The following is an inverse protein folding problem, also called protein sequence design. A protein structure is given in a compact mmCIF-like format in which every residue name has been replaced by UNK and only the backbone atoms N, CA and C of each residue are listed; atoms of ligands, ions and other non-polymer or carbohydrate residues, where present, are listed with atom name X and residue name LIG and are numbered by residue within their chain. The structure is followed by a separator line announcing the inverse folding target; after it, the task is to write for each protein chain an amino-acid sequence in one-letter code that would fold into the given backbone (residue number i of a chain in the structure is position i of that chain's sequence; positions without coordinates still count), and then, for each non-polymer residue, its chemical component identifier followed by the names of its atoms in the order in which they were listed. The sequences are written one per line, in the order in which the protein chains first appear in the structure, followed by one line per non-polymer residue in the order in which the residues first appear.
data_IF_907484354615
#
_entry.id   IF_907484354615
#
_cell.length_a   1.000
_cell.length_b   1.000
_cell.length_c   1.000
_cell.angle_alpha   90.00
_cell.angle_beta   90.00
_cell.angle_gamma   90.00
#
_symmetry.space_group_name_H-M   'P 1'
#
loop_
_entity.id
_entity.type
_entity.pdbx_description
1 polymer ?
#
# COMPACT_ATOMS: atom_id res chain seq x y z
N UNK A 1 25.70 -59.06 -34.64
CA UNK A 1 26.23 -59.59 -36.58
C UNK A 1 26.83 -60.96 -36.33
N UNK A 2 25.77 -61.99 -37.18
CA UNK A 2 26.34 -62.88 -37.53
C UNK A 2 27.53 -63.11 -38.28
N UNK A 3 28.38 -63.90 -38.26
CA UNK A 3 29.97 -64.41 -39.31
C UNK A 3 29.28 -65.31 -40.00
N UNK A 4 29.98 -64.91 -41.26
CA UNK A 4 29.32 -66.33 -42.15
C UNK A 4 30.23 -68.05 -41.63
N UNK A 5 29.11 -68.81 -41.84
CA UNK A 5 29.66 -69.97 -40.91
C UNK A 5 29.90 -71.10 -42.17
N UNK A 6 29.73 -70.33 -43.52
CA UNK A 6 30.69 -71.11 -44.80
C UNK A 6 32.33 -71.01 -45.05
N UNK A 7 32.94 -72.07 -44.65
CA UNK A 7 34.23 -71.80 -44.56
C UNK A 7 34.89 -71.20 -46.28
N UNK A 8 35.59 -70.46 -45.93
CA UNK A 8 36.62 -70.11 -47.30
C UNK A 8 37.72 -71.13 -47.82
N UNK A 9 37.27 -71.47 -48.85
CA UNK A 9 38.13 -72.81 -49.72
C UNK A 9 38.76 -71.28 -50.88
N UNK A 10 40.14 -71.30 -50.87
CA UNK A 10 41.52 -70.76 -51.74
C UNK A 10 42.03 -71.69 -52.32
N UNK A 11 41.82 -73.00 -52.13
CA UNK A 11 42.59 -73.89 -53.07
C UNK A 11 42.87 -74.12 -54.73
N UNK A 12 41.94 -73.34 -54.69
CA UNK A 12 41.97 -73.19 -56.49
C UNK A 12 42.18 -71.78 -56.83
N UNK A 13 42.81 -70.63 -56.01
CA UNK A 13 42.81 -68.99 -56.82
C UNK A 13 44.77 -69.04 -55.64
N UNK A 14 45.37 -69.91 -55.54
CA UNK A 14 46.82 -70.20 -55.18
C UNK A 14 48.28 -70.02 -55.32
N UNK A 15 47.88 -71.08 -57.39
CA UNK A 15 48.69 -71.09 -57.93
C UNK A 15 48.59 -71.13 -59.76
N UNK A 16 49.56 -70.74 -60.06
CA UNK A 16 49.31 -70.39 -61.54
C UNK A 16 48.70 -71.67 -62.65
N UNK A 17 48.40 -72.79 -61.98
CA UNK A 17 47.56 -74.09 -62.99
C UNK A 17 46.76 -74.26 -62.24
N UNK A 18 45.55 -73.81 -61.56
CA UNK A 18 44.38 -73.64 -61.22
C UNK A 18 43.43 -73.80 -62.07
N UNK A 19 42.40 -74.43 -62.02
CA UNK A 19 41.39 -73.99 -62.90
C UNK A 19 40.15 -73.16 -62.78
N UNK A 20 40.69 -72.09 -63.56
CA UNK A 20 39.70 -70.59 -63.86
C UNK A 20 38.31 -70.51 -63.47
N UNK A 21 37.45 -71.85 -63.70
CA UNK A 21 36.27 -71.93 -63.52
C UNK A 21 36.00 -72.36 -61.69
N UNK A 22 36.39 -73.36 -61.11
CA UNK A 22 36.27 -73.51 -59.93
C UNK A 22 36.85 -72.03 -58.96
N UNK A 23 37.88 -71.21 -59.17
CA UNK A 23 38.32 -70.36 -58.55
C UNK A 23 37.21 -69.00 -58.73
N UNK A 24 36.47 -69.26 -60.06
CA UNK A 24 35.40 -68.21 -60.03
C UNK A 24 34.39 -68.60 -59.26
N UNK A 25 33.65 -69.53 -58.85
CA UNK A 25 33.02 -70.46 -57.67
C UNK A 25 33.20 -69.58 -56.47
N UNK A 26 34.64 -69.95 -55.83
CA UNK A 26 35.38 -69.75 -54.86
C UNK A 26 35.30 -68.02 -54.30
N UNK A 27 35.34 -66.98 -55.30
CA UNK A 27 35.83 -65.31 -55.12
C UNK A 27 33.86 -65.73 -54.97
N UNK A 28 33.30 -66.12 -55.76
CA UNK A 28 31.55 -65.79 -55.47
C UNK A 28 31.27 -66.17 -54.46
N UNK A 29 31.65 -66.83 -54.19
CA UNK A 29 31.25 -67.08 -52.12
C UNK A 29 31.57 -65.87 -50.95
N UNK A 30 33.05 -65.78 -51.36
CA UNK A 30 33.41 -64.66 -50.72
C UNK A 30 32.49 -63.71 -50.90
N UNK A 31 32.37 -63.00 -52.10
CA UNK A 31 31.71 -61.76 -52.44
C UNK A 31 30.25 -62.22 -51.60
N UNK A 32 29.32 -63.15 -51.94
CA UNK A 32 27.99 -63.40 -51.50
C UNK A 32 28.31 -63.08 -49.89
N UNK A 33 29.53 -63.87 -49.06
CA UNK A 33 29.62 -63.72 -48.08
C UNK A 33 30.13 -62.12 -46.77
N UNK A 34 30.80 -61.13 -47.87
CA UNK A 34 30.64 -59.91 -47.64
C UNK A 34 29.67 -59.06 -47.60
N UNK A 35 28.96 -59.63 -48.72
CA UNK A 35 27.44 -58.62 -49.19
C UNK A 35 26.53 -59.13 -47.61
N UNK A 36 26.12 -60.86 -47.39
CA UNK A 36 25.87 -61.05 -46.20
C UNK A 36 26.14 -60.37 -44.42
N UNK A 37 27.60 -59.98 -44.66
CA UNK A 37 27.67 -59.23 -43.59
C UNK A 37 27.34 -57.98 -43.61
N UNK A 38 27.72 -57.24 -44.81
CA UNK A 38 26.97 -55.86 -44.74
C UNK A 38 25.31 -55.65 -44.77
N UNK A 39 24.77 -56.80 -45.31
CA UNK A 39 23.03 -56.53 -45.16
C UNK A 39 22.86 -56.91 -43.62
N UNK A 40 23.71 -57.90 -42.87
CA UNK A 40 23.29 -58.08 -41.16
C UNK A 40 23.40 -57.13 -40.61
N UNK A 41 24.24 -55.89 -40.87
CA UNK A 41 24.22 -54.49 -40.21
C UNK A 41 23.35 -53.76 -40.40
N UNK A 42 22.46 -53.63 -39.03
CA UNK A 42 20.98 -53.12 -38.84
C UNK A 42 20.27 -53.72 -38.57
N UNK A 43 20.01 -55.30 -38.43
CA UNK A 43 19.11 -56.39 -38.80
C UNK A 43 19.03 -57.00 -37.00
N UNK A 44 20.14 -56.66 -36.14
CA UNK A 44 20.04 -57.06 -34.26
C UNK A 44 19.93 -55.85 -33.70
N UNK A 45 19.05 -56.23 -32.82
CA UNK A 45 18.96 -55.58 -31.63
C UNK A 45 19.97 -55.35 -30.99
N UNK A 46 20.81 -53.74 -31.23
CA UNK A 46 22.17 -53.37 -30.67
C UNK A 46 22.75 -52.47 -31.81
N UNK A 47 22.61 -52.44 -33.29
CA UNK A 47 23.82 -52.16 -34.20
C UNK A 47 22.51 -51.23 -34.88
N UNK A 48 22.18 -49.59 -34.31
CA UNK A 48 21.38 -49.19 -35.66
C UNK A 48 22.31 -48.52 -36.85
N UNK A 49 21.48 -48.43 -37.64
CA UNK A 49 22.37 -48.22 -38.83
C UNK A 49 22.48 -46.60 -38.42
N UNK A 50 23.61 -45.96 -39.29
CA UNK A 50 23.69 -44.22 -39.25
C UNK A 50 23.29 -43.26 -40.33
N UNK A 51 22.37 -42.38 -40.19
CA UNK A 51 22.12 -41.83 -41.28
C UNK A 51 23.41 -41.07 -41.85
N UNK A 52 23.07 -40.34 -43.39
CA UNK A 52 23.99 -39.83 -43.70
C UNK A 52 24.76 -38.61 -43.22
N UNK A 53 24.39 -38.22 -42.13
CA UNK A 53 25.21 -37.24 -41.71
C UNK A 53 26.24 -38.25 -39.88
N UNK A 54 25.85 -39.48 -40.28
CA UNK A 54 27.18 -40.22 -39.02
C UNK A 54 25.94 -40.15 -37.75
N UNK A 55 25.05 -39.99 -37.79
CA UNK A 55 24.22 -40.10 -36.32
C UNK A 55 22.58 -41.09 -36.77
N UNK A 56 22.64 -41.21 -35.26
CA UNK A 56 21.41 -42.92 -35.15
C UNK A 56 19.98 -42.04 -36.16
N UNK A 57 19.62 -42.68 -36.88
CA UNK A 57 18.14 -41.83 -37.14
C UNK A 57 17.11 -41.69 -36.14
N UNK A 58 16.34 -40.44 -35.78
CA UNK A 58 15.18 -40.44 -34.89
C UNK A 58 14.18 -41.31 -34.33
N UNK A 59 13.89 -42.28 -35.52
CA UNK A 59 12.99 -43.17 -35.47
C UNK A 59 13.41 -44.74 -35.19
N UNK A 60 14.97 -44.55 -35.03
CA UNK A 60 15.75 -45.82 -34.00
C UNK A 60 16.19 -45.41 -32.57
N UNK A 61 15.96 -43.96 -32.03
CA UNK A 61 16.05 -43.64 -30.75
C UNK A 61 15.09 -43.90 -29.69
N UNK A 62 15.18 -45.07 -28.86
CA UNK A 62 14.32 -45.34 -27.90
C UNK A 62 13.52 -44.64 -27.18
N UNK A 63 12.51 -44.75 -27.09
CA UNK A 63 12.31 -43.41 -25.53
C UNK A 63 12.60 -44.18 -24.21
N UNK A 64 13.75 -43.52 -23.82
CA UNK A 64 13.98 -43.54 -22.18
C UNK A 64 13.22 -43.22 -20.86
N UNK A 65 12.56 -44.74 -20.17
CA UNK A 65 11.85 -44.18 -19.42
C UNK A 65 12.63 -43.70 -18.28
N UNK A 66 11.62 -42.81 -17.64
CA UNK A 66 12.02 -42.16 -16.34
C UNK A 66 13.03 -43.09 -15.43
N UNK A 67 12.26 -44.12 -15.31
CA UNK A 67 13.23 -45.06 -13.98
C UNK A 67 14.95 -45.79 -14.79
N UNK A 68 15.04 -44.85 -16.31
CA UNK A 68 16.37 -45.50 -16.57
C UNK A 68 17.28 -43.88 -16.63
N UNK A 69 17.08 -42.80 -16.59
CA UNK A 69 17.11 -41.36 -16.76
C UNK A 69 16.51 -40.48 -17.71
N UNK A 70 15.71 -41.15 -18.62
CA UNK A 70 14.94 -40.42 -19.84
C UNK A 70 13.80 -39.31 -19.05
N UNK A 71 13.11 -39.27 -20.19
CA UNK A 71 11.80 -38.40 -19.65
C UNK A 71 10.24 -39.23 -19.87
N UNK A 72 10.49 -40.68 -20.35
CA UNK A 72 9.13 -41.45 -21.08
C UNK A 72 8.43 -40.66 -21.88
N UNK A 73 8.76 -39.06 -22.49
CA UNK A 73 7.83 -38.43 -22.94
C UNK A 73 8.54 -38.39 -24.79
N UNK A 74 7.44 -38.22 -25.74
CA UNK A 74 7.71 -38.13 -26.88
C UNK A 74 7.48 -37.29 -27.44
N UNK A 75 6.91 -36.16 -26.92
CA UNK A 75 5.95 -34.80 -27.41
C UNK A 75 5.81 -33.68 -26.14
N UNK A 76 6.06 -32.47 -26.80
CA UNK A 76 5.65 -31.48 -25.89
C UNK A 76 4.62 -30.24 -26.63
N UNK A 77 3.88 -29.65 -25.77
CA UNK A 77 3.48 -28.75 -25.58
C UNK A 77 4.74 -27.54 -25.55
N UNK A 78 4.81 -26.13 -26.30
CA UNK A 78 5.13 -25.56 -25.80
C UNK A 78 4.54 -25.10 -24.43
N UNK A 79 5.30 -24.55 -23.26
CA UNK A 79 5.36 -24.34 -21.71
C UNK A 79 4.88 -25.61 -21.11
N UNK A 80 4.98 -27.04 -21.09
CA UNK A 80 4.85 -27.96 -20.69
C UNK A 80 5.88 -27.97 -19.47
N UNK A 81 5.77 -28.26 -18.56
CA UNK A 81 6.74 -28.77 -17.35
C UNK A 81 6.60 -30.07 -17.16
N UNK A 82 7.85 -30.56 -16.76
CA UNK A 82 7.82 -31.99 -16.37
C UNK A 82 8.10 -32.18 -14.78
N UNK A 83 6.81 -33.22 -14.17
CA UNK A 83 7.16 -33.20 -12.52
C UNK A 83 7.19 -34.73 -12.49
N UNK A 84 7.54 -35.10 -11.39
CA UNK A 84 7.50 -36.25 -10.60
C UNK A 84 5.98 -36.75 -10.44
N UNK A 85 5.53 -38.26 -11.23
CA UNK A 85 4.22 -38.30 -11.26
C UNK A 85 4.36 -40.09 -10.25
N UNK A 86 5.09 -40.29 -10.33
CA UNK A 86 5.18 -41.24 -9.41
C UNK A 86 7.04 -41.43 -9.56
N UNK A 87 7.32 -42.73 -8.40
CA UNK A 87 8.44 -42.51 -7.91
C UNK A 87 9.23 -43.62 -9.76
N UNK A 88 8.89 -43.81 -10.65
CA UNK A 88 9.45 -44.10 -11.58
C UNK A 88 8.81 -43.54 -13.05
N UNK A 89 7.82 -42.23 -13.06
CA UNK A 89 7.53 -41.60 -13.86
C UNK A 89 7.45 -40.67 -13.92
N UNK A 90 8.16 -39.58 -15.38
CA UNK A 90 7.59 -38.36 -14.83
C UNK A 90 6.68 -38.18 -16.05
N UNK A 91 5.33 -37.15 -15.77
CA UNK A 91 4.24 -36.78 -16.03
C UNK A 91 4.05 -34.99 -16.33
N UNK A 92 3.90 -35.26 -17.46
CA UNK A 92 4.09 -33.29 -18.05
C UNK A 92 2.69 -33.12 -16.99
N UNK A 93 2.75 -31.53 -17.28
CA UNK A 93 1.76 -30.62 -16.54
C UNK A 93 1.50 -29.57 -17.75
N UNK A 94 0.99 -29.09 -18.20
CA UNK A 94 0.56 -28.09 -19.09
C UNK A 94 0.44 -26.54 -18.27
N UNK A 95 1.21 -25.66 -19.28
CA UNK A 95 1.48 -24.41 -19.02
C UNK A 95 0.12 -23.92 -18.38
N UNK A 96 0.33 -22.88 -16.98
CA UNK A 96 -1.31 -22.64 -16.21
C UNK A 96 -1.94 -21.68 -16.51
N UNK A 97 -2.82 -20.41 -16.22
CA UNK A 97 -3.20 -18.93 -16.60
C UNK A 97 -2.19 -18.27 -16.54
N UNK A 98 -2.33 -17.02 -16.98
CA UNK A 98 -1.27 -16.23 -17.28
C UNK A 98 -1.47 -15.45 -15.27
N UNK A 99 -0.38 -15.36 -14.77
CA UNK A 99 -0.55 -14.57 -13.30
C UNK A 99 -0.59 -15.93 -12.46
N UNK A 100 -0.75 -17.10 -12.43
CA UNK A 100 -0.53 -18.54 -11.76
C UNK A 100 0.37 -18.98 -11.18
N UNK A 101 0.55 -19.20 -10.22
CA UNK A 101 2.17 -19.48 -9.38
C UNK A 101 2.16 -21.15 -9.64
N UNK A 102 2.97 -22.23 -9.83
CA UNK A 102 3.30 -23.56 -9.61
C UNK A 102 3.46 -23.46 -8.24
N UNK A 103 2.78 -24.58 -7.29
CA UNK A 103 1.92 -24.91 -6.09
C UNK A 103 2.96 -26.60 -5.94
N UNK A 104 3.50 -26.61 -4.91
CA UNK A 104 3.40 -27.91 -4.24
C UNK A 104 2.56 -28.63 -3.62
N UNK A 105 1.82 -29.47 -4.03
CA UNK A 105 0.72 -29.49 -2.99
C UNK A 105 0.79 -31.05 -1.86
N UNK A 106 2.63 -30.67 -1.42
CA UNK A 106 2.69 -31.49 -0.42
C UNK A 106 3.27 -32.93 -1.34
N UNK A 107 3.54 -33.80 0.04
CA UNK A 107 4.64 -34.93 -0.60
C UNK A 107 3.21 -36.05 -1.08
N UNK A 108 3.95 -37.00 -2.07
CA UNK A 108 2.97 -37.87 -2.99
C UNK A 108 2.40 -37.01 -3.77
N UNK A 109 2.02 -36.04 -3.62
CA UNK A 109 0.84 -34.91 -4.60
C UNK A 109 1.55 -34.42 -5.96
N UNK A 110 1.09 -34.56 -7.22
CA UNK A 110 1.32 -33.26 -8.34
C UNK A 110 0.93 -32.80 -7.64
N UNK A 111 2.09 -31.55 -8.30
CA UNK A 111 2.61 -29.98 -8.45
C UNK A 111 1.46 -29.66 -9.14
N UNK A 112 0.80 -28.24 -8.84
CA UNK A 112 -0.30 -27.35 -9.76
C UNK A 112 -0.33 -26.19 -9.93
N UNK A 113 -1.30 -25.77 -10.91
CA UNK A 113 -0.91 -24.46 -10.97
C UNK A 113 -2.56 -23.61 -10.27
N UNK A 114 -2.16 -22.91 -9.22
CA UNK A 114 -2.54 -21.73 -8.88
C UNK A 114 -2.84 -20.40 -8.98
N UNK A 115 -3.92 -19.70 -8.39
CA UNK A 115 -3.73 -17.97 -8.35
C UNK A 115 -2.86 -17.86 -7.10
N UNK A 116 -1.98 -16.85 -7.73
CA UNK A 116 -1.22 -16.60 -6.24
C UNK A 116 -1.81 -15.46 -5.66
N UNK A 117 -1.85 -16.06 -4.69
CA UNK A 117 -2.24 -16.06 -2.95
C UNK A 117 -1.61 -15.08 -2.25
N UNK A 118 -1.42 -13.45 -2.62
CA UNK A 118 -0.92 -12.80 -1.59
C UNK A 118 -1.28 -12.61 0.17
N UNK A 119 -0.51 -13.57 1.46
CA UNK A 119 -0.90 -13.02 2.58
C UNK A 119 0.22 -12.72 3.39
N UNK A 120 0.13 -11.56 4.04
CA UNK A 120 1.26 -10.80 4.70
C UNK A 120 0.65 -9.49 5.17
N UNK A 121 1.78 -8.31 5.46
CA UNK A 121 1.77 -6.86 5.58
C UNK A 121 2.25 -6.83 4.54
N UNK A 122 0.81 -5.47 4.13
CA UNK A 122 1.27 -4.40 2.73
C UNK A 122 2.17 -4.63 1.95
N UNK A 123 3.29 -3.73 2.89
CA UNK A 123 4.74 -3.32 2.64
C UNK A 123 5.59 -5.06 2.40
N UNK A 124 5.07 -5.91 2.79
CA UNK A 124 6.07 -7.48 1.85
C UNK A 124 5.13 -8.31 1.11
N UNK A 125 3.75 -7.41 0.68
CA UNK A 125 3.25 -8.40 -0.54
C UNK A 125 3.25 -7.63 -1.78
N UNK A 126 3.99 -7.07 -1.57
CA UNK A 126 3.78 -5.96 -3.24
C UNK A 126 2.61 -4.78 -3.35
N UNK A 127 1.59 -4.83 -2.26
CA UNK A 127 0.70 -3.92 -1.70
C UNK A 127 0.99 -2.61 -1.66
N UNK A 128 1.40 -1.45 -1.90
CA UNK A 128 1.48 -0.10 -1.46
C UNK A 128 0.28 0.60 -0.53
N UNK A 129 0.49 1.34 0.56
CA UNK A 129 -0.46 2.10 0.93
C UNK A 129 0.45 3.82 1.04
N UNK A 130 -0.66 4.82 1.05
CA UNK A 130 -0.07 5.99 1.26
C UNK A 130 0.18 6.30 2.09
N UNK A 131 0.84 7.12 2.84
CA UNK A 131 1.01 8.00 4.15
C UNK A 131 -0.64 8.80 5.18
N UNK A 132 -0.97 7.73 6.61
CA UNK A 132 -1.21 8.49 7.24
C UNK A 132 -2.84 8.42 6.62
N UNK A 133 -2.83 6.81 6.12
CA UNK A 133 -3.83 6.22 5.93
C UNK A 133 -3.95 5.17 6.34
N UNK A 134 -5.25 4.38 6.91
CA UNK A 134 -6.14 2.89 7.61
C UNK A 134 -6.31 2.00 6.37
N UNK A 135 -5.95 1.15 6.71
CA UNK A 135 -6.74 -0.04 5.99
C UNK A 135 -8.39 -0.73 6.40
N UNK A 136 -8.77 -1.13 5.58
CA UNK A 136 -10.26 -1.46 6.03
C UNK A 136 -10.94 -1.73 4.75
N UNK A 137 -12.39 -1.33 5.28
CA UNK A 137 -13.48 -1.46 4.24
C UNK A 137 -14.60 -0.71 4.47
N UNK A 138 -15.11 0.29 3.74
CA UNK A 138 -16.25 0.62 3.95
C UNK A 138 -17.49 0.70 3.06
N UNK A 139 -16.97 -0.35 1.88
CA UNK A 139 -18.40 -0.98 0.97
C UNK A 139 -18.83 -1.97 1.75
N UNK A 140 -20.32 -2.27 1.78
CA UNK A 140 -20.74 -3.76 2.50
C UNK A 140 -20.69 -5.21 2.00
N UNK A 141 -20.37 -5.82 2.30
CA UNK A 141 -20.43 -7.16 1.55
C UNK A 141 -19.29 -7.51 2.09
N UNK A 142 -18.43 -8.74 1.30
CA UNK A 142 -17.05 -9.20 0.41
C UNK A 142 -16.44 -8.71 -0.48
N UNK A 143 -15.50 -8.09 0.01
CA UNK A 143 -14.48 -7.59 -1.15
C UNK A 143 -12.76 -7.71 -0.16
N UNK A 144 -12.29 -6.77 -1.52
CA UNK A 144 -10.88 -6.57 -1.35
C UNK A 144 -10.93 -5.31 -0.21
N UNK A 145 -9.76 -5.37 0.42
CA UNK A 145 -9.51 -4.00 1.52
C UNK A 145 -8.97 -2.88 0.75
N UNK A 146 -9.56 -1.98 1.17
CA UNK A 146 -9.52 -0.85 0.68
C UNK A 146 -8.41 0.42 1.60
N UNK A 147 -7.90 1.70 0.99
CA UNK A 147 -7.58 2.67 1.81
C UNK A 147 -8.23 3.84 2.61
N UNK A 148 -8.62 3.68 3.81
CA UNK A 148 -9.16 4.50 4.17
C UNK A 148 -8.19 5.96 4.53
N UNK A 149 -9.18 7.20 3.88
CA UNK A 149 -8.85 8.41 4.67
C UNK A 149 -9.16 8.80 6.32
N UNK A 150 -8.33 9.13 7.11
CA UNK A 150 -8.44 9.67 8.09
C UNK A 150 -9.18 11.09 7.92
N UNK A 151 -10.11 11.39 8.65
CA UNK A 151 -10.79 12.15 8.89
C UNK A 151 -10.43 13.36 9.61
N UNK A 152 -10.37 14.82 9.37
CA UNK A 152 -10.49 15.77 9.87
C UNK A 152 -10.70 15.93 11.93
N UNK A 153 -10.92 15.25 12.52
CA UNK A 153 -11.33 15.09 13.80
C UNK A 153 -10.26 13.70 14.33
N UNK A 154 -9.67 13.40 13.29
CA UNK A 154 -8.19 12.01 13.93
C UNK A 154 -6.85 12.69 13.14
N UNK A 155 -6.02 11.78 13.88
CA UNK A 155 -4.57 11.84 13.30
C UNK A 155 -3.68 10.51 13.12
N UNK A 156 -3.29 10.67 12.43
CA UNK A 156 -2.58 9.22 12.83
C UNK A 156 -1.04 9.56 12.37
N UNK A 157 -0.37 9.22 13.46
CA UNK A 157 0.99 9.41 13.74
C UNK A 157 1.55 8.59 14.34
N UNK A 158 2.90 7.88 14.17
CA UNK A 158 3.87 6.70 14.56
C UNK A 158 3.00 5.52 14.71
N UNK A 159 2.24 5.66 13.62
CA UNK A 159 1.28 3.99 13.72
C UNK A 159 -0.23 3.83 14.77
N UNK A 160 -0.41 5.33 15.52
CA UNK A 160 -1.07 5.62 16.66
C UNK A 160 -2.32 6.43 15.99
N UNK A 161 -3.27 5.73 15.61
CA UNK A 161 -4.52 7.05 15.56
C UNK A 161 -5.06 7.41 16.45
N UNK A 162 -4.97 8.43 17.05
CA UNK A 162 -5.87 9.42 17.90
C UNK A 162 -6.36 10.56 17.42
N UNK A 163 -6.92 11.41 18.37
CA UNK A 163 -7.81 13.12 18.31
C UNK A 163 -6.95 13.75 17.60
N UNK A 164 -7.17 14.35 16.47
CA UNK A 164 -6.25 15.60 16.14
C UNK A 164 -6.53 16.54 17.17
N UNK A 165 -5.55 17.02 17.96
CA UNK A 165 -5.40 17.82 19.01
C UNK A 165 -7.18 19.33 18.82
N UNK A 166 -8.08 19.12 19.49
CA UNK A 166 -8.94 19.80 19.38
C UNK A 166 -9.33 20.25 20.58
N UNK A 167 -8.37 21.52 20.95
CA UNK A 167 -8.81 22.30 21.73
C UNK A 167 -10.15 22.89 21.53
N UNK A 168 -11.30 22.17 22.30
CA UNK A 168 -12.66 23.59 22.21
C UNK A 168 -12.60 24.72 22.07
N UNK A 169 -11.01 25.71 22.13
CA UNK A 169 -11.34 26.85 21.83
C UNK A 169 -10.25 27.21 20.82
N UNK A 170 -10.45 27.48 19.71
CA UNK A 170 -9.74 28.09 18.27
C UNK A 170 -9.34 29.68 18.85
N UNK A 171 -8.08 29.80 19.21
CA UNK A 171 -7.57 31.62 19.46
C UNK A 171 -8.02 32.27 17.95
N UNK A 172 -8.88 32.59 17.90
CA UNK A 172 -9.24 33.97 16.65
C UNK A 172 -8.01 35.03 17.16
N UNK A 173 -8.15 35.48 17.81
CA UNK A 173 -7.41 36.63 17.90
C UNK A 173 -6.58 37.38 19.04
N UNK A 174 -5.36 38.55 19.29
CA UNK A 174 -5.40 38.75 20.63
C UNK A 174 -5.18 40.16 20.13
N UNK A 175 -5.84 41.12 21.16
CA UNK A 175 -6.11 42.63 21.02
C UNK A 175 -5.50 42.89 22.50
N UNK A 176 -4.11 43.82 21.84
CA UNK A 176 -3.41 44.41 23.31
C UNK A 176 -3.99 46.16 23.47
N UNK A 177 -4.32 46.00 24.79
CA UNK A 177 -4.97 47.28 24.98
C UNK A 177 -4.35 48.50 25.53
N UNK A 178 -3.50 48.55 24.87
CA UNK A 178 -1.95 49.83 24.92
C UNK A 178 -2.79 51.13 24.93
N UNK A 179 -3.43 51.33 23.81
CA UNK A 179 -4.23 52.50 23.42
C UNK A 179 -5.27 52.54 22.57
N UNK A 180 -6.06 53.50 22.24
CA UNK A 180 -7.29 53.16 21.49
C UNK A 180 -8.17 53.76 22.61
N UNK A 181 -9.75 53.92 21.70
CA UNK A 181 -10.94 54.40 22.72
C UNK A 181 -11.38 53.23 22.66
N UNK A 182 -11.42 52.38 21.24
CA UNK A 182 -11.72 51.19 21.02
C UNK A 182 -10.96 50.24 20.26
N UNK A 183 -10.93 48.66 20.79
CA UNK A 183 -10.08 47.63 20.10
C UNK A 183 -10.92 46.99 19.45
N UNK A 184 -10.86 46.91 18.21
CA UNK A 184 -11.64 45.75 17.37
C UNK A 184 -11.02 44.75 16.78
N UNK A 185 -11.44 43.32 16.82
CA UNK A 185 -10.88 42.55 16.08
C UNK A 185 -11.30 42.28 15.24
N UNK A 186 -11.44 42.46 13.68
CA UNK A 186 -11.77 42.07 12.15
C UNK A 186 -11.08 41.11 11.67
N UNK A 187 -11.78 40.74 10.67
CA UNK A 187 -11.40 39.52 9.55
C UNK A 187 -11.79 38.20 10.55
N UNK A 188 -12.90 38.20 11.12
CA UNK A 188 -13.61 36.85 11.37
C UNK A 188 -14.30 36.22 10.79
N UNK A 189 -14.18 34.79 10.46
CA UNK A 189 -14.82 34.12 10.17
C UNK A 189 -15.75 32.93 11.01
N UNK A 190 -17.04 33.67 11.69
CA UNK A 190 -17.54 32.67 12.89
C UNK A 190 -18.24 31.36 12.50
N UNK A 191 -19.22 31.46 11.33
CA UNK A 191 -19.45 30.39 10.55
C UNK A 191 -19.58 29.11 11.01
N UNK A 192 -18.50 28.44 11.67
CA UNK A 192 -18.29 27.31 12.42
C UNK A 192 -18.30 27.15 13.89
N UNK A 193 -18.41 28.41 14.40
CA UNK A 193 -18.40 28.65 15.96
C UNK A 193 -20.10 28.81 16.41
N UNK A 194 -20.12 28.07 17.66
CA UNK A 194 -21.49 28.11 18.08
C UNK A 194 -21.54 29.21 19.19
N UNK A 195 -19.97 29.84 20.12
CA UNK A 195 -19.60 30.30 21.15
C UNK A 195 -18.27 31.09 21.00
N UNK A 196 -18.33 32.33 21.24
CA UNK A 196 -17.48 32.87 21.82
C UNK A 196 -16.72 33.16 22.79
N UNK A 197 -15.60 32.77 23.25
CA UNK A 197 -14.88 32.57 24.86
C UNK A 197 -14.31 33.49 24.71
N UNK A 198 -14.20 34.72 25.60
CA UNK A 198 -13.59 36.24 25.32
C UNK A 198 -12.57 36.10 27.07
N UNK A 199 -11.23 36.13 26.81
CA UNK A 199 -10.11 36.09 28.11
C UNK A 199 -9.73 37.59 27.97
N UNK A 200 -9.99 38.63 29.30
CA UNK A 200 -9.42 39.29 29.74
C UNK A 200 -8.72 39.60 30.53
N UNK A 201 -7.68 40.16 30.47
CA UNK A 201 -5.83 39.61 31.07
C UNK A 201 -5.71 41.25 31.45
N UNK A 202 -5.96 41.76 32.80
CA UNK A 202 -5.35 42.67 33.42
C UNK A 202 -5.34 44.41 32.57
N UNK A 203 -6.64 44.52 31.98
CA UNK A 203 -7.06 45.59 30.92
C UNK A 203 -7.39 46.73 32.22
N UNK A 204 -6.94 47.75 31.73
CA UNK A 204 -6.96 49.02 32.06
C UNK A 204 -7.18 50.22 31.10
N UNK A 205 -7.54 51.65 31.75
CA UNK A 205 -7.95 52.27 31.12
C UNK A 205 -7.11 53.57 31.45
N UNK A 206 -6.58 55.32 30.74
CA UNK A 206 -6.13 55.95 30.78
C UNK A 206 -6.10 57.12 31.77
N UNK A 207 -7.12 56.95 32.30
CA UNK A 207 -7.55 58.03 33.04
C UNK A 207 -8.51 58.06 34.37
N UNK A 208 -8.39 58.45 35.32
CA UNK A 208 -9.23 58.20 36.16
C UNK A 208 -10.40 59.20 36.61
N UNK A 209 -11.59 58.24 36.48
CA UNK A 209 -13.12 58.11 36.57
C UNK A 209 -13.57 57.05 36.10
N UNK A 210 -14.80 57.27 36.80
CA UNK A 210 -16.10 55.65 36.35
C UNK A 210 -15.97 55.32 35.40
N UNK A 211 -15.71 54.00 35.07
CA UNK A 211 -15.55 53.10 33.63
C UNK A 211 -16.28 51.90 33.71
N UNK A 212 -16.61 51.43 32.89
CA UNK A 212 -17.11 50.08 32.38
C UNK A 212 -16.56 49.43 31.23
N UNK A 213 -15.75 48.40 31.12
CA UNK A 213 -15.16 47.14 30.02
C UNK A 213 -16.89 47.31 29.20
N UNK A 214 -16.99 47.70 27.65
CA UNK A 214 -18.11 47.48 27.18
C UNK A 214 -17.86 46.51 26.04
N UNK A 215 -18.79 45.61 25.76
CA UNK A 215 -18.18 44.99 24.71
C UNK A 215 -19.73 44.77 24.05
N UNK A 216 -19.41 45.10 22.18
CA UNK A 216 -20.50 45.82 21.61
C UNK A 216 -22.00 46.64 22.19
N UNK A 217 -21.23 47.51 23.22
CA UNK A 217 -22.04 48.68 23.80
C UNK A 217 -22.96 47.74 25.00
N UNK A 218 -22.65 46.55 25.27
CA UNK A 218 -23.11 45.99 27.01
C UNK A 218 -21.70 46.04 27.56
N UNK A 219 -22.39 46.04 28.85
CA UNK A 219 -20.95 46.35 30.52
C UNK A 219 -20.97 45.02 30.43
N UNK A 220 -19.83 44.94 30.90
CA UNK A 220 -19.02 43.58 30.89
C UNK A 220 -18.20 43.34 32.04
N UNK A 221 -18.15 44.29 32.56
CA UNK A 221 -17.25 44.56 34.13
C UNK A 221 -17.55 45.69 35.37
N UNK A 222 -17.47 45.64 36.55
CA UNK A 222 -17.91 46.70 37.50
C UNK A 222 -17.37 48.00 36.41
N UNK A 223 -17.39 49.13 37.24
CA UNK A 223 -16.86 50.07 37.32
C UNK A 223 -15.76 50.27 37.72
N UNK A 224 -14.64 51.00 36.96
CA UNK A 224 -13.15 51.49 38.15
C UNK A 224 -13.57 52.61 38.18
N UNK A 225 -12.71 53.20 39.34
CA UNK A 225 -12.91 54.44 39.31
C UNK A 225 -11.63 54.99 39.50
N UNK A 226 -10.22 53.87 38.86
CA UNK A 226 -8.72 54.36 38.65
C UNK A 226 -8.29 53.94 37.74
N UNK A 227 -7.73 54.96 37.21
CA UNK A 227 -6.99 54.26 35.43
C UNK A 227 -6.06 53.23 35.70
N UNK A 228 -5.50 52.63 36.75
CA UNK A 228 -4.45 51.46 36.93
C UNK A 228 -5.07 50.32 37.03
N UNK A 229 -6.66 50.61 37.52
CA UNK A 229 -7.29 49.10 37.56
C UNK A 229 -6.90 47.94 36.40
N UNK A 230 -6.51 47.00 37.11
CA UNK A 230 -6.83 45.71 35.84
C UNK A 230 -7.82 44.55 36.18
N UNK A 231 -8.52 44.55 35.05
CA UNK A 231 -9.62 43.56 34.89
C UNK A 231 -9.10 42.83 34.32
N UNK A 232 -9.76 41.31 35.06
CA UNK A 232 -9.41 40.33 34.79
C UNK A 232 -10.50 38.88 34.64
N UNK A 233 -10.81 37.97 33.37
CA UNK A 233 -11.86 37.41 33.91
C UNK A 233 -12.32 36.73 32.38
N UNK A 234 -13.56 36.08 32.68
CA UNK A 234 -14.10 35.47 30.98
C UNK A 234 -15.06 35.67 31.07
N UNK A 235 -15.82 36.25 29.84
CA UNK A 235 -17.19 36.10 28.92
C UNK A 235 -17.14 35.26 28.03
N UNK A 236 -18.75 34.67 27.81
CA UNK A 236 -19.03 33.92 26.70
C UNK A 236 -20.05 34.76 25.79
N UNK A 237 -20.44 34.88 24.59
CA UNK A 237 -21.56 34.82 23.98
C UNK A 237 -21.88 33.28 22.87
N UNK A 238 -23.17 33.24 23.32
CA UNK A 238 -23.86 32.32 22.69
C UNK A 238 -24.50 33.39 21.34
N UNK A 239 -23.75 32.77 19.86
CA UNK A 239 -23.79 33.40 18.82
C UNK A 239 -25.07 33.22 17.88
N UNK A 240 -26.24 32.19 18.53
CA UNK A 240 -27.22 31.57 18.67
C UNK A 240 -28.16 32.56 18.77
N UNK A 241 -27.98 32.63 20.25
CA UNK A 241 -29.16 33.04 20.99
C UNK A 241 -28.92 34.59 21.29
N UNK A 242 -27.66 35.12 21.41
CA UNK A 242 -26.69 36.47 21.67
C UNK A 242 -26.73 36.65 23.64
N UNK A 243 -27.02 35.54 23.97
CA UNK A 243 -27.05 35.59 24.60
C UNK A 243 -25.48 35.62 25.77
N UNK A 244 -24.89 36.97 26.22
CA UNK A 244 -23.97 37.07 26.96
C UNK A 244 -23.94 36.29 28.54
N UNK A 245 -22.73 35.27 28.93
CA UNK A 245 -22.80 35.21 30.65
C UNK A 245 -21.60 35.09 30.72
N UNK A 246 -20.83 35.44 32.13
CA UNK A 246 -19.56 35.46 32.61
C UNK A 246 -19.48 36.25 33.59
N UNK A 247 -18.22 36.33 34.32
CA UNK A 247 -17.97 36.95 35.24
C UNK A 247 -16.29 37.36 34.83
N UNK A 248 -15.90 38.73 35.15
CA UNK A 248 -14.91 39.84 35.24
C UNK A 248 -14.37 39.88 36.88
N UNK A 249 -13.32 40.73 37.22
CA UNK A 249 -12.83 40.91 38.71
C UNK A 249 -11.48 42.18 38.68
N UNK A 250 -11.96 43.01 39.20
CA UNK A 250 -10.81 44.31 39.29
C UNK A 250 -9.96 43.94 40.61
N UNK A 251 -8.96 44.09 40.68
CA UNK A 251 -7.68 43.87 41.67
C UNK A 251 -8.23 44.55 42.98
N UNK A 252 -9.06 45.58 43.11
CA UNK A 252 -9.61 46.02 44.20
C UNK A 252 -11.10 45.68 44.45
N UNK A 253 -11.91 45.07 43.86
CA UNK A 253 -12.78 45.45 43.72
C UNK A 253 -13.73 43.80 43.66
N UNK A 254 -14.70 43.49 44.32
CA UNK A 254 -15.46 41.79 43.96
C UNK A 254 -16.06 41.60 42.55
N UNK A 255 -15.89 40.73 42.29
CA UNK A 255 -16.38 40.39 40.82
C UNK A 255 -17.38 40.79 40.84
N UNK A 256 -17.87 41.02 39.13
CA UNK A 256 -18.78 41.52 38.73
C UNK A 256 -19.04 40.36 37.25
N UNK A 257 -20.42 40.14 38.00
CA UNK A 257 -21.12 39.03 37.15
C UNK A 257 -21.63 40.20 35.50
N UNK A 258 -21.09 39.68 34.35
CA UNK A 258 -21.73 40.25 33.00
C UNK A 258 -22.41 39.02 32.46
N UNK A 259 -23.91 39.60 32.99
CA UNK A 259 -25.20 38.81 32.10
C UNK A 259 -26.45 39.86 30.97
N UNK A 260 -26.58 39.21 29.96
CA UNK A 260 -27.65 39.58 29.23
C UNK A 260 -27.46 39.76 27.74
N UNK A 261 -28.28 40.55 26.99
CA UNK A 261 -28.39 39.86 25.95
C UNK A 261 -27.63 40.90 24.99
N UNK A 262 -26.54 40.36 23.96
CA UNK A 262 -25.35 40.95 22.85
C UNK A 262 -26.30 40.61 21.68
N UNK A 263 -27.10 40.99 21.37
CA UNK A 263 -28.20 40.15 19.41
C UNK A 263 -27.26 41.01 18.56
N UNK A 264 -26.11 41.61 18.74
CA UNK A 264 -25.50 42.38 17.76
C UNK A 264 -24.03 41.44 17.23
N UNK A 265 -23.98 40.53 17.85
CA UNK A 265 -23.07 39.28 17.74
C UNK A 265 -23.48 38.24 17.15
N UNK A 266 -23.46 37.73 15.84
CA UNK A 266 -23.49 36.30 15.71
C UNK A 266 -23.20 35.21 14.96
N UNK A 267 -23.25 34.09 14.30
CA UNK A 267 -21.93 33.65 13.23
C UNK A 267 -21.88 34.28 12.28
N UNK A 268 -22.21 35.29 11.65
CA UNK A 268 -22.13 36.16 10.90
C UNK A 268 -21.41 37.30 10.38
N UNK A 269 -21.14 37.73 12.15
CA UNK A 269 -20.53 38.80 12.11
C UNK A 269 -18.94 38.57 12.37
N UNK A 270 -18.18 40.04 11.31
CA UNK A 270 -16.59 39.84 11.07
C UNK A 270 -15.76 40.74 11.84
N UNK A 271 -16.36 41.10 12.79
CA UNK A 271 -15.54 42.00 14.11
C UNK A 271 -16.37 42.16 15.17
N UNK A 272 -15.32 42.02 16.41
CA UNK A 272 -15.90 42.31 17.59
C UNK A 272 -15.35 43.12 18.33
N UNK A 273 -16.17 43.92 18.67
CA UNK A 273 -15.08 45.34 19.29
C UNK A 273 -15.49 45.35 20.97
N UNK A 274 -14.43 46.41 21.77
CA UNK A 274 -14.64 46.54 22.64
C UNK A 274 -14.12 48.29 23.25
N UNK A 275 -14.68 48.73 23.77
CA UNK A 275 -14.52 50.24 24.60
C UNK A 275 -14.93 50.46 25.87
N UNK A 276 -14.42 51.25 26.57
CA UNK A 276 -15.08 52.05 27.71
C UNK A 276 -15.99 52.83 27.37
N UNK A 277 -16.79 52.85 28.62
CA UNK A 277 -18.40 53.37 28.78
C UNK A 277 -18.17 55.23 28.68
N UNK A 278 -17.10 55.10 29.07
CA UNK A 278 -16.61 56.75 29.20
C UNK A 278 -15.68 57.86 27.79
N UNK A 279 -15.76 56.57 26.89
CA UNK A 279 -14.87 56.65 25.93
C UNK A 279 -13.57 56.99 26.30
N UNK A 280 -12.71 56.23 26.97
CA UNK A 280 -11.68 56.45 27.27
C UNK A 280 -10.55 55.61 26.87
N UNK A 281 -9.03 56.09 26.13
CA UNK A 281 -8.22 55.15 26.12
C UNK A 281 -8.16 54.02 27.02
N UNK A 282 -7.52 52.74 26.09
CA UNK A 282 -6.98 51.83 26.73
C UNK A 282 -5.79 52.47 27.30
N UNK A 283 -5.38 51.21 27.96
CA UNK A 283 -3.88 51.34 28.55
C UNK A 283 -2.54 50.38 28.82
N UNK A 284 -3.57 49.73 29.49
CA UNK A 284 -2.64 48.26 29.35
C UNK A 284 -3.48 46.94 29.46
N UNK A 285 -3.09 45.86 29.17
CA UNK A 285 -3.32 44.57 29.35
C UNK A 285 -3.67 44.08 27.97
N UNK A 286 -4.63 42.47 27.87
CA UNK A 286 -4.98 42.13 26.67
C UNK A 286 -6.50 41.58 26.56
N UNK A 287 -7.15 41.54 25.75
CA UNK A 287 -8.15 40.52 25.77
C UNK A 287 -7.90 39.18 24.25
N UNK A 288 -8.19 37.92 24.76
CA UNK A 288 -8.39 37.29 23.88
C UNK A 288 -9.26 36.33 23.20
N UNK A 289 -9.86 36.79 21.99
CA UNK A 289 -11.04 35.90 21.39
C UNK A 289 -10.94 34.54 21.06
N UNK A 290 -11.87 33.57 21.69
CA UNK A 290 -11.76 32.25 20.83
C UNK A 290 -13.16 31.90 20.55
N UNK A 291 -12.93 31.12 19.34
CA UNK A 291 -14.39 30.32 18.84
C UNK A 291 -14.44 29.33 19.33
N UNK A 292 -15.74 28.55 19.89
CA UNK A 292 -16.14 27.42 20.50
C UNK A 292 -16.80 26.70 19.37
N UNK A 293 -16.40 25.57 19.21
CA UNK A 293 -17.78 24.80 18.38
C UNK A 293 -18.94 24.06 18.84
#
# INVERSE_FOLDING_TARGET
MAWPTTTIDTTQMDIGTDDPSQARIQIKQMADNVNAIKDAKGVANGVAPLDASSLLPVANLPTVPANKGGTGQTVFAVGDILYAGTTSSLSKLSPGTSGYVLKSNGPGAAPSWGAQSLSGPITGSGLTQATARLLGRTTAGTGAIEELTVGSGLTLSGGVLDTASQSGYTLLGTLTTTSGTTQTLSGLDLTTYKFLKIFINGVSHAIGGGGNLLLGGKIISAASTSAAANLCGEVEIDLTTGILSGSTVLTNVPASYAAGDITTYTSSSTSIAFAWSGGTAFDLGSIKVYGVK
#
